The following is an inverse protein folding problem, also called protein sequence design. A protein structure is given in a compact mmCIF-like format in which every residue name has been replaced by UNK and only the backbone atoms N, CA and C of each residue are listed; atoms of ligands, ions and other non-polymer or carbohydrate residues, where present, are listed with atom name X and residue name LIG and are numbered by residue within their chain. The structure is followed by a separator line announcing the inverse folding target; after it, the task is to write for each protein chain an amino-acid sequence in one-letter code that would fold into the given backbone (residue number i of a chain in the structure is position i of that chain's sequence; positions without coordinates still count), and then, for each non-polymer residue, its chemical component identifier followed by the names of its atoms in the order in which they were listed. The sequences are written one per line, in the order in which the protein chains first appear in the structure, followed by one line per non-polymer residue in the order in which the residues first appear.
data_IF_717037113098
#
_entry.id   IF_717037113098
#
_cell.length_a   1.000
_cell.length_b   1.000
_cell.length_c   1.000
_cell.angle_alpha   90.00
_cell.angle_beta   90.00
_cell.angle_gamma   90.00
#
_symmetry.space_group_name_H-M   'P 1'
#
loop_
_entity.id
_entity.type
_entity.pdbx_description
1 polymer ?
#
# COMPACT_ATOMS: atom_id res chain seq x y z
N UNK A 1 9.70 -9.39 -0.12
CA UNK A 1 9.59 -10.40 -1.76
C UNK A 1 11.07 -11.32 -1.79
N UNK A 2 10.81 -12.31 -2.11
CA UNK A 2 12.46 -12.43 -2.71
C UNK A 2 12.33 -13.03 -4.18
N UNK A 3 13.21 -12.55 -4.94
CA UNK A 3 13.59 -12.31 -6.29
C UNK A 3 13.03 -13.64 -7.02
N UNK A 4 12.49 -13.80 -8.19
CA UNK A 4 12.40 -15.44 -8.77
C UNK A 4 13.49 -15.80 -9.19
N UNK A 5 14.44 -14.99 -9.74
CA UNK A 5 15.49 -15.39 -10.12
C UNK A 5 16.82 -15.36 -9.14
N UNK A 6 16.43 -15.71 -7.80
CA UNK A 6 17.68 -15.75 -6.41
C UNK A 6 18.43 -17.23 -6.44
N UNK A 7 19.65 -17.15 -6.51
CA UNK A 7 20.97 -18.38 -6.34
C UNK A 7 20.28 -18.60 -4.71
N UNK A 8 19.74 -18.13 -3.91
CA UNK A 8 20.04 -17.90 -1.97
C UNK A 8 18.54 -18.36 -2.06
N UNK A 9 17.65 -18.97 -2.51
CA UNK A 9 16.18 -18.75 -1.74
C UNK A 9 16.00 -19.19 0.06
N UNK A 10 16.41 -20.22 0.25
CA UNK A 10 16.44 -20.22 1.29
C UNK A 10 16.57 -19.64 2.42
N UNK A 11 18.06 -19.24 1.87
CA UNK A 11 18.47 -17.85 3.26
C UNK A 11 17.78 -16.39 3.21
N UNK A 12 17.52 -16.36 1.72
CA UNK A 12 16.08 -15.30 1.50
C UNK A 12 14.87 -15.31 2.54
N UNK A 13 14.25 -16.64 2.42
CA UNK A 13 13.35 -16.84 3.06
C UNK A 13 13.94 -16.67 5.01
N UNK A 14 14.78 -17.39 5.28
CA UNK A 14 15.11 -17.33 6.98
C UNK A 14 14.99 -16.28 7.07
N UNK A 15 15.87 -15.08 6.30
CA UNK A 15 16.22 -13.92 6.80
C UNK A 15 14.81 -13.04 7.51
N UNK A 16 13.87 -12.89 6.02
CA UNK A 16 12.80 -12.88 6.24
C UNK A 16 11.86 -13.23 7.01
N UNK A 17 11.93 -14.53 7.73
CA UNK A 17 11.36 -14.90 9.05
C UNK A 17 11.69 -14.63 10.17
N UNK A 18 13.11 -14.32 10.39
CA UNK A 18 14.01 -13.92 11.39
C UNK A 18 13.51 -12.17 11.49
N UNK A 19 13.38 -11.39 10.43
CA UNK A 19 13.18 -10.30 10.41
C UNK A 19 11.55 -10.15 10.41
N UNK A 20 10.84 -10.79 10.16
CA UNK A 20 9.44 -10.77 10.85
C UNK A 20 8.98 -11.37 11.76
N UNK A 21 10.27 -11.86 12.51
CA UNK A 21 9.76 -12.18 14.02
C UNK A 21 9.27 -10.85 15.24
N UNK A 22 8.27 -11.48 15.68
CA UNK A 22 7.79 -10.29 16.86
C UNK A 22 9.00 -9.13 17.40
N UNK A 23 10.11 -10.15 17.67
CA UNK A 23 11.22 -9.28 18.75
C UNK A 23 11.71 -8.28 18.09
N UNK A 24 12.44 -8.60 16.47
CA UNK A 24 12.67 -8.07 15.55
C UNK A 24 12.05 -6.53 15.36
N UNK A 25 10.73 -7.33 14.71
CA UNK A 25 9.63 -6.43 13.85
C UNK A 25 8.73 -5.24 14.90
N UNK A 26 8.85 -5.69 15.89
CA UNK A 26 8.38 -4.59 17.45
C UNK A 26 9.49 -3.47 17.70
N UNK A 27 10.60 -4.05 17.50
CA UNK A 27 12.04 -3.00 17.16
C UNK A 27 11.94 -2.25 16.07
N UNK A 28 12.06 -2.48 15.02
CA UNK A 28 11.99 -1.97 13.81
C UNK A 28 10.59 -0.68 14.40
N UNK A 29 9.21 -1.29 14.11
CA UNK A 29 8.27 -0.59 14.47
C UNK A 29 8.76 0.41 15.05
N UNK A 30 8.86 0.20 16.14
CA UNK A 30 9.14 0.98 17.57
C UNK A 30 10.28 2.55 17.01
N UNK A 31 11.73 1.99 16.67
CA UNK A 31 12.26 2.53 16.25
C UNK A 31 12.14 3.54 14.48
N UNK A 32 11.33 3.23 13.93
CA UNK A 32 10.83 3.82 12.55
C UNK A 32 9.52 4.55 12.76
N UNK A 33 9.05 4.71 13.79
CA UNK A 33 7.74 5.18 14.10
C UNK A 33 6.90 4.81 12.92
N UNK A 34 6.53 3.10 12.68
CA UNK A 34 5.61 2.97 11.56
C UNK A 34 4.66 2.06 12.17
N UNK A 35 3.63 2.12 11.58
CA UNK A 35 2.16 1.18 12.00
C UNK A 35 2.59 -0.44 11.46
N UNK A 36 2.44 -1.41 12.74
CA UNK A 36 2.80 -2.65 12.78
C UNK A 36 1.47 -3.26 11.58
N UNK A 37 1.77 -4.30 10.90
CA UNK A 37 0.54 -5.07 9.76
C UNK A 37 1.12 -6.36 10.85
N UNK A 38 1.83 -6.24 11.18
CA UNK A 38 2.27 -7.71 11.91
C UNK A 38 0.78 -8.16 12.97
N UNK A 39 -0.27 -8.56 13.50
CA UNK A 39 -1.39 -8.60 14.16
C UNK A 39 -0.69 -8.83 15.78
N UNK A 40 0.05 -9.65 15.80
CA UNK A 40 0.62 -9.62 16.95
C UNK A 40 1.49 -8.73 17.93
N UNK A 41 2.38 -7.90 16.88
CA UNK A 41 2.90 -6.69 17.51
C UNK A 41 1.86 -5.66 17.47
N UNK A 42 0.68 -5.39 16.36
CA UNK A 42 0.06 -4.59 16.37
C UNK A 42 -1.09 -3.90 17.54
N UNK A 43 -0.98 -5.52 18.21
CA UNK A 43 -1.75 -5.85 19.56
C UNK A 43 -1.12 -5.34 20.92
N UNK A 44 0.37 -4.86 20.97
CA UNK A 44 1.45 -4.20 21.48
C UNK A 44 0.57 -3.04 22.25
N UNK A 45 0.88 -3.32 23.68
CA UNK A 45 -0.14 -1.97 24.41
C UNK A 45 0.70 -0.59 23.74
N UNK A 46 1.75 -0.38 23.25
CA UNK A 46 2.40 0.92 22.76
C UNK A 46 1.74 1.41 22.06
N UNK A 47 1.47 0.15 20.93
CA UNK A 47 0.77 0.92 19.85
C UNK A 47 -1.25 1.26 20.05
N UNK A 48 -2.01 -0.08 21.12
CA UNK A 48 -2.93 0.20 21.06
C UNK A 48 -3.31 1.90 22.27
N UNK A 49 -2.16 1.95 22.64
CA UNK A 49 -2.58 3.34 23.92
C UNK A 49 -2.04 4.45 23.30
N UNK A 50 -0.81 4.19 22.29
CA UNK A 50 -0.28 5.61 21.93
C UNK A 50 -1.82 6.65 21.18
N UNK A 51 -1.63 7.46 21.36
CA UNK A 51 -2.64 9.01 20.79
C UNK A 51 -2.79 8.92 19.33
N UNK A 52 -1.68 8.51 18.43
CA UNK A 52 -1.58 8.81 17.22
C UNK A 52 -2.04 7.37 16.61
N UNK A 53 -1.41 5.97 16.88
CA UNK A 53 -0.89 5.10 16.94
C UNK A 53 -2.25 4.28 16.24
N UNK A 54 -3.12 4.67 17.70
CA UNK A 54 -4.12 3.56 17.67
C UNK A 54 -5.35 3.80 16.55
N UNK A 55 -5.52 4.66 16.28
CA UNK A 55 -6.43 5.05 15.16
C UNK A 55 -6.07 4.63 14.24
N UNK A 56 -4.86 4.54 13.50
CA UNK A 56 -4.40 3.63 12.37
C UNK A 56 -4.08 2.17 12.74
N UNK A 57 -4.07 1.63 14.04
CA UNK A 57 -3.93 0.24 13.94
C UNK A 57 -5.49 -0.42 14.03
N UNK A 58 -6.79 0.79 14.40
CA UNK A 58 -8.00 0.02 14.22
C UNK A 58 -8.47 0.47 13.19
N UNK A 59 -7.98 1.40 12.05
CA UNK A 59 -8.54 1.19 10.65
C UNK A 59 -8.12 0.20 10.18
N UNK A 60 -9.37 -0.05 9.57
CA UNK A 60 -10.10 -1.05 8.20
C UNK A 60 -8.46 -0.92 7.54
N UNK A 61 -8.10 -2.13 7.11
CA UNK A 61 -6.97 -1.96 5.94
C UNK A 61 -7.80 -2.62 4.66
N UNK A 62 -7.83 -1.95 3.57
CA UNK A 62 -8.53 -2.26 2.52
C UNK A 62 -7.25 -2.46 1.41
N UNK A 63 -7.21 -4.14 1.55
CA UNK A 63 -6.36 -4.17 0.03
C UNK A 63 -6.53 -4.29 -1.25
N UNK A 64 -6.22 -2.85 -2.25
CA UNK A 64 -6.22 -3.34 -3.13
C UNK A 64 -5.76 -4.14 -3.80
N UNK A 65 -6.56 -5.22 -4.80
CA UNK A 65 -6.08 -6.29 -5.48
C UNK A 65 -5.31 -5.86 -6.31
N UNK A 66 -4.38 -5.97 -7.27
CA UNK A 66 -3.60 -5.55 -7.96
C UNK A 66 -3.81 -6.44 -9.38
N UNK A 67 -3.87 -5.84 -10.65
CA UNK A 67 -4.63 -6.09 -11.75
C UNK A 67 -3.33 -5.90 -12.78
N UNK A 68 -3.07 -6.10 -13.68
CA UNK A 68 -2.39 -5.53 -15.02
C UNK A 68 -2.29 -4.11 -14.67
N UNK A 69 -1.23 -3.34 -15.11
CA UNK A 69 -1.56 -1.78 -15.69
C UNK A 69 -1.76 -0.98 -14.30
N UNK A 70 -1.81 -1.50 -12.70
CA UNK A 70 -2.60 -0.85 -11.85
C UNK A 70 -1.84 0.11 -11.69
N UNK A 71 -0.34 0.29 -11.35
CA UNK A 71 0.19 1.69 -11.56
C UNK A 71 -0.48 2.43 -12.59
N UNK A 72 -0.52 2.39 -13.77
CA UNK A 72 -0.45 3.53 -14.89
C UNK A 72 -2.10 3.67 -14.52
N UNK A 73 -3.25 2.85 -13.86
CA UNK A 73 -4.48 3.61 -13.82
C UNK A 73 -4.31 4.61 -12.43
N UNK A 74 -3.28 3.87 -12.01
CA UNK A 74 -3.08 5.09 -10.32
C UNK A 74 -3.11 6.08 -11.06
N UNK A 75 -1.96 6.53 -11.88
CA UNK A 75 -0.99 7.54 -12.80
C UNK A 75 -2.51 8.56 -13.48
N UNK A 76 -3.28 7.78 -14.21
CA UNK A 76 -4.27 8.14 -15.57
C UNK A 76 -5.50 8.66 -14.19
N UNK A 77 -5.53 8.50 -13.12
CA UNK A 77 -6.46 8.85 -11.98
C UNK A 77 -6.08 10.11 -11.51
N UNK A 78 -4.88 9.98 -10.31
CA UNK A 78 -4.34 11.00 -10.15
C UNK A 78 -4.17 12.74 -11.24
N UNK A 79 -3.87 12.05 -12.36
CA UNK A 79 -3.41 13.60 -13.20
C UNK A 79 -5.04 14.00 -13.21
N UNK A 80 -5.99 13.44 -13.11
CA UNK A 80 -7.36 14.01 -13.46
C UNK A 80 -8.21 14.33 -12.35
N UNK A 81 -7.81 14.14 -11.23
CA UNK A 81 -8.13 14.22 -10.07
C UNK A 81 -7.32 15.58 -9.16
N UNK A 82 -6.38 15.68 -10.29
CA UNK A 82 -5.34 16.99 -10.17
C UNK A 82 -5.93 17.98 -10.98
N UNK A 83 -6.05 18.00 -12.49
CA UNK A 83 -7.19 18.59 -13.09
C UNK A 83 -8.01 19.01 -12.01
N UNK A 84 -9.27 18.10 -11.85
CA UNK A 84 -10.41 18.40 -11.18
C UNK A 84 -10.29 19.65 -10.26
N UNK A 85 -9.22 19.74 -8.98
CA UNK A 85 -9.08 20.38 -7.93
C UNK A 85 -7.95 21.43 -8.50
N UNK A 86 -7.86 21.66 -9.47
CA UNK A 86 -7.50 23.22 -10.14
C UNK A 86 -8.29 23.91 -10.41
N UNK A 87 -9.55 23.21 -10.95
CA UNK A 87 -10.71 23.81 -11.43
C UNK A 87 -10.73 23.79 -12.98
N UNK A 88 -9.87 22.90 -13.32
CA UNK A 88 -9.55 22.41 -15.10
C UNK A 88 -10.89 22.03 -15.91
N UNK A 89 -10.74 21.00 -14.98
CA UNK A 89 -12.39 20.20 -15.56
C UNK A 89 -13.75 20.09 -14.45
N UNK A 90 -14.55 19.74 -15.11
CA UNK A 90 -16.28 19.45 -14.09
C UNK A 90 -16.01 18.59 -13.60
N UNK A 91 -16.35 17.80 -12.47
CA UNK A 91 -16.50 16.55 -12.02
C UNK A 91 -16.84 15.46 -13.43
N UNK A 92 -18.16 15.95 -14.08
CA UNK A 92 -18.54 15.09 -14.82
C UNK A 92 -17.63 14.49 -15.88
N UNK A 93 -16.58 15.95 -16.53
CA UNK A 93 -15.47 15.94 -17.40
C UNK A 93 -14.72 14.91 -17.05
N UNK A 94 -14.36 14.91 -15.68
CA UNK A 94 -13.26 14.28 -14.82
C UNK A 94 -13.65 12.70 -15.10
N UNK A 95 -14.95 12.54 -14.91
CA UNK A 95 -14.90 10.57 -14.71
C UNK A 95 -15.03 10.62 -16.27
N UNK A 96 -15.90 11.02 -17.35
CA UNK A 96 -15.72 10.48 -18.25
C UNK A 96 -14.25 10.15 -19.05
N UNK A 97 -13.48 11.54 -18.90
CA UNK A 97 -12.18 11.28 -19.59
C UNK A 97 -11.17 10.41 -18.95
N UNK A 98 -11.20 10.49 -17.28
CA UNK A 98 -10.57 9.07 -16.92
C UNK A 98 -11.02 7.89 -17.30
N UNK A 99 -12.33 7.59 -17.10
CA UNK A 99 -13.19 5.81 -17.55
C UNK A 99 -12.72 5.99 -18.98
N UNK A 100 -12.77 6.92 -19.95
CA UNK A 100 -12.36 6.83 -21.19
C UNK A 100 -10.77 6.10 -21.71
N UNK A 101 -9.83 6.97 -20.84
CA UNK A 101 -7.99 7.00 -21.13
C UNK A 101 -8.02 5.10 -20.11
N UNK A 102 -8.62 5.22 -19.05
CA UNK A 102 -8.60 3.90 -18.32
C UNK A 102 -8.67 2.27 -18.80
N UNK A 103 -10.15 2.45 -20.00
CA UNK A 103 -10.62 1.49 -20.59
C UNK A 103 -10.09 1.63 -21.99
N UNK A 104 -9.27 2.24 -22.40
CA UNK A 104 -8.50 1.75 -23.61
C UNK A 104 -7.33 1.05 -23.03
N UNK A 105 -6.47 1.79 -21.92
CA UNK A 105 -4.89 1.24 -21.61
C UNK A 105 -5.71 0.10 -20.73
N UNK A 106 -6.47 -0.63 -21.01
CA UNK A 106 -6.98 -1.87 -20.33
C UNK A 106 -7.63 -2.58 -21.04
N UNK A 107 -7.88 -2.60 -22.63
CA UNK A 107 -8.19 -3.32 -23.69
C UNK A 107 -6.65 -3.61 -24.58
N UNK A 108 -5.83 -3.19 -24.22
CA UNK A 108 -4.49 -3.77 -24.46
C UNK A 108 -4.02 -4.87 -23.65
N UNK A 109 -4.33 -5.78 -24.47
CA UNK A 109 -3.33 -7.46 -24.10
C UNK A 109 -1.95 -7.53 -24.27
#
# INVERSE_FOLDING_TARGET
VVPVDTKVENEAWDLIDYMMSDSVYSRYASIGGVIPTVKSVADEEVYRNDEFLKTFVSQEMETVQPFPRFYQVMDILGAYIERFCYGRLSVEETLERAEKEINALLAVT
#
